data_IF_942553212185
#
_entry.id   IF_942553212185
#
_cell.length_a   1.000
_cell.length_b   1.000
_cell.length_c   1.000
_cell.angle_alpha   90.00
_cell.angle_beta   90.00
_cell.angle_gamma   90.00
#
_symmetry.space_group_name_H-M   'P 1'
#
loop_
_entity.id
_entity.type
_entity.pdbx_description
1 polymer ?
#
# COMPACT_ATOMS: atom_id res chain seq x y z
N UNK A 1 -4.84 -11.71 1.05
CA UNK A 1 -4.37 -10.83 2.01
C UNK A 1 -3.55 -9.67 2.44
N UNK A 2 -3.18 -9.11 3.21
CA UNK A 2 -2.31 -8.03 2.74
C UNK A 2 -0.81 -7.76 4.23
N UNK A 3 0.03 -7.91 3.76
CA UNK A 3 1.38 -8.37 4.69
C UNK A 3 2.06 -7.40 3.89
N UNK A 4 1.85 -6.29 5.27
CA UNK A 4 2.59 -5.17 5.41
C UNK A 4 3.94 -4.47 5.89
N UNK A 5 4.82 -4.40 5.22
CA UNK A 5 6.39 -4.30 6.30
C UNK A 5 5.69 -2.87 7.20
N UNK A 6 7.34 -3.13 7.79
CA UNK A 6 7.56 -1.91 9.36
C UNK A 6 7.71 -0.67 8.28
N UNK A 7 8.55 -0.82 7.21
CA UNK A 7 9.51 0.19 6.47
C UNK A 7 8.23 0.74 5.79
N UNK A 8 7.15 0.33 5.11
CA UNK A 8 6.16 0.22 4.42
C UNK A 8 5.15 1.18 5.46
N UNK A 9 4.99 0.97 6.26
CA UNK A 9 3.85 1.50 7.34
C UNK A 9 4.67 2.23 7.94
N UNK A 10 5.96 2.91 8.17
CA UNK A 10 6.73 4.14 8.90
C UNK A 10 6.67 5.16 8.12
N UNK A 11 6.60 4.63 6.30
CA UNK A 11 6.50 5.46 4.98
C UNK A 11 5.10 6.39 4.94
N UNK A 12 3.97 5.43 5.44
CA UNK A 12 2.76 5.81 5.48
C UNK A 12 2.50 6.79 6.12
N UNK A 13 2.92 6.19 7.50
CA UNK A 13 2.55 7.30 8.72
C UNK A 13 3.68 8.71 8.61
N UNK A 14 4.54 8.87 8.21
CA UNK A 14 5.14 9.84 7.54
C UNK A 14 4.53 10.78 6.48
N UNK A 15 4.13 10.14 5.41
CA UNK A 15 3.88 10.93 4.40
C UNK A 15 2.41 10.79 4.65
N UNK A 16 1.60 10.19 5.60
CA UNK A 16 0.10 10.45 5.63
C UNK A 16 -0.58 11.13 6.62
N UNK A 17 0.79 11.61 7.62
CA UNK A 17 0.24 12.14 8.83
C UNK A 17 0.12 14.15 8.16
N UNK A 18 -1.20 14.39 8.97
CA UNK A 18 -1.41 15.84 8.65
C UNK A 18 -2.40 15.85 9.93
N UNK A 19 -1.99 16.76 11.13
CA UNK A 19 -2.61 17.15 12.31
C UNK A 19 -3.86 17.86 11.87
N UNK A 20 -3.42 18.74 10.86
CA UNK A 20 -4.65 19.83 10.51
C UNK A 20 -6.16 18.81 9.73
N UNK A 21 -5.80 17.84 9.17
CA UNK A 21 -6.84 17.39 8.34
C UNK A 21 -6.62 15.80 8.90
N UNK A 22 -6.10 15.77 10.29
CA UNK A 22 -6.67 14.08 10.78
C UNK A 22 -6.26 13.02 10.29
N UNK A 23 -7.03 12.10 10.17
CA UNK A 23 -6.58 10.70 9.75
C UNK A 23 -7.03 10.94 7.96
N UNK A 24 -7.90 11.91 7.19
CA UNK A 24 -8.06 12.19 5.80
C UNK A 24 -6.71 11.70 5.03
N UNK A 25 -5.60 12.50 4.82
CA UNK A 25 -5.01 12.51 3.96
C UNK A 25 -3.99 10.86 4.70
N UNK A 26 -3.77 10.33 5.22
CA UNK A 26 -3.44 8.55 5.55
C UNK A 26 -4.80 8.05 4.67
N UNK A 27 -5.42 8.13 4.55
CA UNK A 27 -6.93 7.29 4.46
C UNK A 27 -6.25 7.52 2.89
N UNK A 28 -6.84 8.41 2.43
CA UNK A 28 -5.92 8.92 0.51
C UNK A 28 -4.88 8.68 0.35
N UNK A 29 -4.00 8.62 1.10
CA UNK A 29 -2.52 7.68 0.40
C UNK A 29 -2.52 6.39 0.36
N UNK A 30 -3.40 5.62 1.81
CA UNK A 30 -3.21 4.56 1.38
C UNK A 30 -4.30 3.69 0.06
N UNK A 31 -4.96 4.99 -0.12
CA UNK A 31 -6.03 4.25 -1.28
C UNK A 31 -5.26 4.62 -2.54
N UNK A 32 -4.15 5.46 -2.73
CA UNK A 32 -3.24 5.47 -3.69
C UNK A 32 -2.63 4.70 -4.21
N UNK A 33 -1.54 4.64 -2.61
CA UNK A 33 -0.36 3.94 -2.95
C UNK A 33 -0.27 2.30 -2.46
N UNK A 34 -1.67 2.22 -2.37
CA UNK A 34 -1.80 0.37 -1.78
C UNK A 34 -2.84 -0.04 -2.73
N UNK A 35 -4.16 0.59 -3.19
CA UNK A 35 -5.51 0.30 -3.47
C UNK A 35 -5.36 0.79 -4.95
N UNK A 36 -5.23 1.95 -5.61
CA UNK A 36 -5.29 1.40 -6.69
C UNK A 36 -3.64 0.72 -7.75
N UNK A 37 -3.02 0.22 -6.93
CA UNK A 37 -2.19 -0.56 -7.83
C UNK A 37 -2.03 -1.96 -7.56
N UNK A 38 -3.03 -2.34 -6.28
CA UNK A 38 -3.33 -4.00 -5.96
C UNK A 38 -4.64 -3.87 -6.90
N UNK A 39 -5.48 -3.42 -7.28
CA UNK A 39 -6.45 -3.26 -8.52
C UNK A 39 -5.46 -3.09 -9.34
N UNK A 40 -4.56 -2.75 -10.07
CA UNK A 40 -4.03 -3.21 -11.30
C UNK A 40 -3.31 -4.74 -11.39
N UNK A 41 -2.39 -5.16 -10.40
CA UNK A 41 -2.14 -5.92 -10.33
C UNK A 41 -3.15 -7.29 -10.56
N UNK A 42 -4.74 -7.00 -9.84
CA UNK A 42 -5.71 -7.95 -9.86
C UNK A 42 -6.07 -7.85 -11.49
N UNK A 43 -6.22 -6.75 -12.14
CA UNK A 43 -6.87 -6.47 -13.05
C UNK A 43 -5.74 -7.26 -14.27
N UNK A 44 -4.27 -7.43 -14.12
CA UNK A 44 -3.43 -8.39 -14.71
C UNK A 44 -3.07 -9.20 -14.56
N UNK A 45 -3.74 -9.90 -13.36
CA UNK A 45 -3.83 -11.64 -12.80
C UNK A 45 -2.90 -12.08 -12.20
N UNK A 46 -2.04 -11.22 -12.41
CA UNK A 46 -0.63 -11.42 -11.01
C UNK A 46 -1.06 -11.54 -9.47
N UNK A 47 -2.40 -10.99 -9.22
CA UNK A 47 -2.51 -11.55 -8.05
C UNK A 47 -4.29 -11.78 -7.91
N UNK A 48 -4.53 -13.09 -7.69
CA UNK A 48 -5.58 -14.05 -7.36
C UNK A 48 -6.56 -13.50 -5.78
N UNK A 49 -7.61 -13.71 -5.93
CA UNK A 49 -8.53 -13.85 -4.88
C UNK A 49 -7.79 -15.21 -3.90
N UNK A 50 -7.67 -15.28 -2.49
CA UNK A 50 -7.01 -16.12 -1.72
C UNK A 50 -5.24 -15.34 -1.79
N UNK A 51 -4.55 -14.84 -2.95
CA UNK A 51 -3.14 -14.41 -2.47
C UNK A 51 -3.01 -13.71 -1.35
N UNK A 52 -1.62 -13.96 -0.75
CA UNK A 52 -1.27 -12.95 0.16
C UNK A 52 -0.85 -11.98 -1.10
N UNK A 53 -0.17 -10.60 -0.29
CA UNK A 53 0.13 -9.43 -1.35
C UNK A 53 0.96 -8.44 -0.22
N UNK A 54 2.00 -8.87 -0.35
CA UNK A 54 3.39 -7.87 0.06
C UNK A 54 2.70 -6.82 -0.50
N UNK A 55 2.96 -5.80 0.92
CA UNK A 55 3.62 -4.00 0.58
C UNK A 55 4.61 -3.96 1.13
N UNK A 56 5.83 -3.17 0.07
CA UNK A 56 7.07 -3.37 0.83
C UNK A 56 7.48 -1.33 0.83
N UNK A 57 8.45 -1.28 1.16
CA UNK A 57 9.09 0.24 0.98
C UNK A 57 9.66 0.42 -0.52
N UNK A 58 9.98 1.02 -1.56
CA UNK A 58 10.79 1.46 -2.77
C UNK A 58 11.72 3.05 -2.15
N UNK A 59 12.38 3.08 -3.18
CA UNK A 59 12.64 4.54 -3.41
C UNK A 59 11.37 5.29 -3.64
N UNK A 60 10.72 5.44 -4.09
CA UNK A 60 9.76 6.25 -3.96
C UNK A 60 8.28 6.23 -3.81
N UNK A 61 8.12 5.65 -3.23
CA UNK A 61 6.94 4.88 -2.08
C UNK A 61 6.92 3.89 -1.72
N UNK A 62 5.79 3.19 -2.36
CA UNK A 62 5.80 2.12 -1.88
C UNK A 62 5.73 0.54 -3.17
N UNK A 63 5.89 -0.57 -3.08
CA UNK A 63 5.71 -1.86 -4.25
C UNK A 63 4.41 -2.61 -3.14
N UNK A 64 3.86 -3.18 -4.27
CA UNK A 64 2.65 -4.31 -4.06
C UNK A 64 2.65 -5.10 -4.94
N UNK A 65 2.39 -6.58 -4.26
CA UNK A 65 2.49 -7.47 -5.82
C UNK A 65 2.62 -8.80 -4.77
N UNK A 66 2.37 -9.82 -5.62
CA UNK A 66 2.53 -10.80 -4.70
C UNK A 66 3.27 -11.78 -3.59
N UNK A 67 3.34 -11.87 -1.99
CA UNK A 67 4.10 -12.53 -1.22
C UNK A 67 4.67 -13.44 -2.00
N UNK A 68 5.79 -13.62 -2.59
CA UNK A 68 6.02 -14.81 -3.18
C UNK A 68 7.59 -15.24 -1.77
#
# INVERSE_FOLDING_TARGET
TLDVTPEALAWLAQEGNDPAYGARPLRRLIQTAIGDRLAKEILSGEVRDGDTVRVDRAEDGLIVGPAS
#
